data_IF_334352077793
#
_entry.id   IF_334352077793
#
_cell.length_a   1.000
_cell.length_b   1.000
_cell.length_c   1.000
_cell.angle_alpha   90.00
_cell.angle_beta   90.00
_cell.angle_gamma   90.00
#
_symmetry.space_group_name_H-M   'P 1'
#
loop_
_entity.id
_entity.type
_entity.pdbx_description
1 polymer ?
#
# COMPACT_ATOMS: atom_id res chain seq x y z
N UNK A 1 -20.02 -8.81 18.83
CA UNK A 1 -19.69 -9.71 19.70
C UNK A 1 -18.16 -9.72 20.14
N UNK A 2 -18.04 -8.88 21.47
CA UNK A 2 -16.96 -8.79 22.40
C UNK A 2 -17.12 -9.58 23.37
N UNK A 3 -16.89 -10.54 23.28
CA UNK A 3 -17.27 -11.44 24.57
C UNK A 3 -15.85 -12.23 25.48
N UNK A 4 -15.66 -11.07 26.93
CA UNK A 4 -15.33 -11.35 27.84
C UNK A 4 -14.05 -9.89 28.33
N UNK A 5 -14.41 -8.82 28.01
CA UNK A 5 -13.59 -7.74 28.82
C UNK A 5 -12.22 -7.52 28.79
N UNK A 6 -11.51 -8.08 27.42
CA UNK A 6 -10.39 -8.53 27.31
C UNK A 6 -10.06 -7.35 26.27
N UNK A 7 -9.09 -6.66 26.44
CA UNK A 7 -8.56 -5.42 25.24
C UNK A 7 -7.96 -6.10 23.99
N UNK A 8 -8.51 -4.90 22.39
CA UNK A 8 -8.23 -5.76 21.39
C UNK A 8 -7.32 -4.69 20.93
N UNK A 9 -6.30 -5.51 20.04
CA UNK A 9 -5.33 -5.18 19.33
C UNK A 9 -5.77 -5.48 17.76
N UNK A 10 -6.00 -4.27 16.71
CA UNK A 10 -6.58 -4.43 15.84
C UNK A 10 -5.42 -3.82 14.64
N UNK A 11 -5.07 -4.15 13.88
CA UNK A 11 -4.39 -3.90 12.46
C UNK A 11 -4.77 -4.16 11.33
N UNK A 12 -5.23 -3.32 10.21
CA UNK A 12 -6.31 -3.11 9.17
C UNK A 12 -5.55 -2.71 7.88
N UNK A 13 -5.52 -3.98 7.22
CA UNK A 13 -4.72 -3.83 5.77
C UNK A 13 -5.62 -3.53 4.84
N UNK A 14 -7.14 -3.31 5.17
CA UNK A 14 -8.05 -3.04 4.14
C UNK A 14 -9.22 -1.95 5.02
N UNK A 15 -9.62 -1.18 3.97
CA UNK A 15 -11.22 -0.85 5.00
C UNK A 15 -12.04 -1.98 5.60
N UNK A 16 -12.69 -1.74 7.06
CA UNK A 16 -13.05 -2.54 7.86
C UNK A 16 -14.04 -3.34 6.78
N UNK A 17 -15.07 -2.48 6.70
CA UNK A 17 -16.37 -2.79 5.68
C UNK A 17 -15.54 -3.77 4.85
N UNK A 18 -14.74 -4.14 4.76
CA UNK A 18 -14.51 -4.62 2.75
C UNK A 18 -15.22 -6.36 2.62
N UNK A 19 -15.58 -6.68 3.73
CA UNK A 19 -16.06 -8.34 3.50
C UNK A 19 -17.40 -8.08 3.71
N UNK A 20 -18.40 -6.78 3.91
CA UNK A 20 -19.61 -6.74 4.13
C UNK A 20 -20.03 -6.03 3.31
N UNK A 21 -21.14 -7.03 2.70
CA UNK A 21 -21.89 -6.04 1.31
C UNK A 21 -23.46 -5.58 2.68
N UNK A 22 -24.34 -4.52 1.87
CA UNK A 22 -25.20 -4.02 2.24
C UNK A 22 -25.47 -2.41 2.80
N UNK A 23 -26.28 -1.65 2.58
CA UNK A 23 -26.22 0.21 3.96
C UNK A 23 -25.82 -0.69 4.92
N UNK A 24 -26.97 -1.19 5.34
CA UNK A 24 -27.00 -1.82 6.84
C UNK A 24 -26.43 -2.76 7.69
N UNK A 25 -25.77 -3.40 6.84
CA UNK A 25 -24.45 -3.98 7.42
C UNK A 25 -23.74 -3.78 8.06
N UNK A 26 -23.28 -2.73 6.95
CA UNK A 26 -21.96 -1.68 7.13
C UNK A 26 -22.13 -0.56 8.61
N UNK A 27 -23.37 -0.14 8.58
CA UNK A 27 -23.87 0.75 9.20
C UNK A 27 -24.02 0.04 10.97
N UNK A 28 -24.11 -1.33 10.90
CA UNK A 28 -24.02 -2.10 11.96
C UNK A 28 -22.55 -2.65 12.62
N UNK A 29 -21.85 -3.01 11.35
CA UNK A 29 -20.54 -2.78 11.72
C UNK A 29 -19.90 -1.69 12.14
N UNK A 30 -19.79 -0.83 11.38
CA UNK A 30 -19.20 0.71 11.61
C UNK A 30 -19.38 1.12 13.32
N UNK A 31 -20.93 0.86 13.81
CA UNK A 31 -21.48 1.24 14.84
C UNK A 31 -20.78 0.01 15.98
N UNK A 32 -20.29 -0.85 15.56
CA UNK A 32 -19.96 -2.18 17.06
C UNK A 32 -18.31 -1.81 17.01
N UNK A 33 -17.79 -1.14 15.73
CA UNK A 33 -16.32 -0.92 15.26
C UNK A 33 -15.95 0.74 16.25
N UNK A 34 -17.07 1.51 16.25
CA UNK A 34 -16.93 2.96 17.00
C UNK A 34 -16.96 2.69 18.72
N UNK A 35 -18.38 1.34 18.93
CA UNK A 35 -17.67 1.13 20.60
C UNK A 35 -16.90 0.71 20.78
N UNK A 36 -16.23 0.02 19.96
CA UNK A 36 -14.61 -0.99 19.94
C UNK A 36 -13.79 0.43 20.48
N UNK A 37 -13.94 1.12 19.50
CA UNK A 37 -12.53 2.18 19.67
C UNK A 37 -12.65 3.02 20.71
N UNK A 38 -13.60 3.45 21.28
CA UNK A 38 -13.91 4.00 22.82
C UNK A 38 -13.67 3.36 23.96
N UNK A 39 -13.61 2.12 24.27
CA UNK A 39 -12.42 1.24 25.02
C UNK A 39 -10.50 1.73 25.10
N UNK A 40 -10.15 2.03 26.25
CA UNK A 40 -9.18 3.19 26.39
C UNK A 40 -8.19 1.70 25.95
N UNK A 41 -8.20 0.61 26.36
CA UNK A 41 -7.62 -0.64 26.33
C UNK A 41 -7.21 -1.08 24.86
N UNK A 42 -8.54 -0.68 24.22
CA UNK A 42 -8.45 -1.01 22.72
C UNK A 42 -7.25 -0.48 22.01
N UNK A 43 -6.51 -0.97 21.15
CA UNK A 43 -5.64 0.16 20.42
C UNK A 43 -5.78 -0.59 18.73
N UNK A 44 -6.03 0.40 17.90
CA UNK A 44 -6.12 -0.10 16.63
C UNK A 44 -5.61 0.96 15.45
N UNK A 45 -4.78 0.09 14.57
CA UNK A 45 -4.00 0.68 13.43
C UNK A 45 -4.46 0.62 12.55
N UNK A 46 -4.25 1.30 11.18
CA UNK A 46 -4.33 0.79 9.93
C UNK A 46 -2.66 1.13 9.35
N UNK A 47 -2.37 0.01 8.40
CA UNK A 47 -1.33 0.22 8.18
C UNK A 47 -0.88 0.77 7.11
N UNK A 48 -1.64 2.44 6.64
CA UNK A 48 -1.69 3.59 5.37
C UNK A 48 -2.32 4.73 5.93
N UNK A 49 -1.78 5.80 6.19
CA UNK A 49 -2.36 7.16 5.96
C UNK A 49 -3.46 6.74 5.14
N UNK A 50 -3.54 7.00 3.95
CA UNK A 50 -4.55 6.50 3.11
C UNK A 50 -5.96 5.76 3.66
N UNK A 51 -5.20 4.40 4.28
CA UNK A 51 -6.90 3.62 4.94
C UNK A 51 -7.40 4.07 6.31
N UNK A 52 -6.18 5.40 6.74
CA UNK A 52 -6.97 5.92 7.75
C UNK A 52 -7.77 6.91 7.51
N UNK A 53 -7.42 7.41 5.96
CA UNK A 53 -8.16 8.56 6.01
C UNK A 53 -9.66 8.10 5.35
N UNK A 54 -9.56 7.04 4.66
CA UNK A 54 -10.77 6.44 3.84
C UNK A 54 -11.85 6.48 5.12
N UNK A 55 -10.89 5.83 6.10
CA UNK A 55 -11.80 5.28 7.45
C UNK A 55 -12.67 6.75 8.30
N UNK A 56 -11.85 7.54 8.43
CA UNK A 56 -12.58 9.08 8.91
C UNK A 56 -13.52 9.20 8.14
N UNK A 57 -13.17 9.31 7.02
CA UNK A 57 -14.71 9.66 5.93
C UNK A 57 -15.85 8.67 6.07
N UNK A 58 -15.61 7.20 6.46
CA UNK A 58 -16.95 6.70 6.99
C UNK A 58 -17.26 6.90 8.57
N UNK A 59 -16.48 6.83 9.48
CA UNK A 59 -16.95 6.83 10.49
C UNK A 59 -16.05 8.03 11.36
N UNK A 60 -16.40 8.73 12.31
CA UNK A 60 -16.20 9.74 13.12
C UNK A 60 -14.87 9.17 14.09
N UNK A 61 -13.94 8.13 13.86
CA UNK A 61 -12.61 8.26 14.08
C UNK A 61 -11.66 8.37 13.56
N UNK A 62 -10.82 8.63 14.42
CA UNK A 62 -9.48 9.23 13.69
C UNK A 62 -8.47 7.81 13.86
N UNK A 63 -8.03 7.04 13.20
CA UNK A 63 -7.17 5.82 13.78
C UNK A 63 -5.61 5.65 13.07
N UNK A 64 -4.55 5.56 13.87
CA UNK A 64 -3.06 6.29 13.57
C UNK A 64 -2.99 4.95 12.10
N UNK A 65 -1.89 5.34 11.08
CA UNK A 65 -1.52 4.53 10.25
C UNK A 65 -0.49 4.07 10.79
N UNK A 66 0.35 2.55 10.99
CA UNK A 66 1.77 2.09 11.43
C UNK A 66 2.15 1.08 10.12
N UNK A 67 2.73 1.39 9.17
CA UNK A 67 3.90 1.09 8.21
C UNK A 67 3.74 -0.63 8.71
N UNK A 68 3.67 -1.37 7.75
CA UNK A 68 3.95 -2.83 8.14
C UNK A 68 5.44 -2.86 8.21
N UNK A 69 6.53 -3.65 9.14
CA UNK A 69 7.30 -4.08 9.12
C UNK A 69 7.70 -5.52 8.12
N UNK A 70 6.71 -6.22 7.61
CA UNK A 70 6.77 -7.50 7.02
C UNK A 70 8.37 -8.37 7.75
N UNK A 71 8.11 -8.62 9.17
CA UNK A 71 9.08 -9.39 9.30
C UNK A 71 9.10 -11.03 9.13
N UNK A 72 7.78 -11.06 8.57
CA UNK A 72 7.94 -12.89 8.00
C UNK A 72 8.82 -12.94 6.74
N UNK A 73 9.12 -11.97 6.60
CA UNK A 73 9.97 -11.83 4.53
C UNK A 73 11.73 -12.07 5.73
N UNK A 74 11.94 -11.97 6.32
CA UNK A 74 13.61 -11.78 6.95
C UNK A 74 13.66 -13.56 6.57
N UNK A 75 14.98 -13.49 6.73
CA UNK A 75 16.23 -12.71 6.19
C UNK A 75 16.20 -12.17 5.38
N UNK A 76 15.24 -12.55 3.86
CA UNK A 76 15.36 -12.16 2.50
C UNK A 76 15.45 -10.49 2.94
N UNK A 77 16.80 -10.55 1.89
CA UNK A 77 17.33 -8.87 1.46
C UNK A 77 17.72 -9.20 0.11
N UNK A 78 17.49 -7.82 -0.29
CA UNK A 78 17.96 -7.41 -1.87
C UNK A 78 19.29 -7.59 -2.37
N UNK A 79 19.59 -8.92 -3.39
CA UNK A 79 20.81 -9.36 -3.55
C UNK A 79 21.03 -8.65 -5.33
N UNK A 80 19.69 -8.66 -5.71
CA UNK A 80 19.60 -8.56 -7.66
C UNK A 80 20.41 -9.46 -8.36
N UNK A 81 20.95 -10.69 -8.23
CA UNK A 81 21.53 -11.27 -8.43
C UNK A 81 20.36 -11.66 -10.50
N UNK A 82 19.26 -11.48 -10.05
CA UNK A 82 18.97 -11.68 -11.47
C UNK A 82 19.29 -10.12 -11.98
N UNK A 83 20.10 -10.29 -12.46
CA UNK A 83 20.52 -8.67 -13.67
C UNK A 83 19.28 -8.07 -14.51
N UNK A 84 18.53 -9.37 -15.21
CA UNK A 84 17.12 -9.28 -16.34
C UNK A 84 16.17 -8.86 -16.00
N UNK A 85 15.65 -9.49 -14.35
CA UNK A 85 14.46 -9.59 -13.71
C UNK A 85 14.22 -8.63 -13.24
N UNK A 86 12.64 -7.49 -13.69
CA UNK A 86 11.88 -6.56 -13.01
C UNK A 86 10.60 -7.39 -12.62
N UNK A 87 10.64 -6.81 -11.34
CA UNK A 87 9.40 -7.15 -10.50
C UNK A 87 8.32 -6.18 -11.21
N UNK A 88 7.14 -6.45 -11.40
CA UNK A 88 5.93 -5.58 -11.89
C UNK A 88 4.59 -5.48 -10.90
N UNK A 89 4.40 -5.17 -10.29
CA UNK A 89 2.89 -5.15 -9.35
C UNK A 89 1.66 -4.01 -10.10
N UNK A 90 1.22 -4.61 -11.08
CA UNK A 90 -0.20 -4.12 -11.67
C UNK A 90 -1.14 -4.95 -11.62
N UNK A 91 -2.28 -4.27 -12.16
CA UNK A 91 -3.21 -5.09 -12.13
C UNK A 91 -3.91 -4.91 -13.89
N UNK A 92 -4.52 -6.10 -14.47
CA UNK A 92 -5.24 -5.70 -15.51
C UNK A 92 -5.64 -4.07 -16.03
N UNK A 93 -5.38 -3.60 -16.72
CA UNK A 93 -5.86 -2.79 -17.53
C UNK A 93 -6.68 -2.61 -19.00
N UNK A 94 -7.90 -2.67 -19.02
CA UNK A 94 -8.81 -2.82 -20.28
C UNK A 94 -8.06 -2.69 -21.60
N UNK A 95 -7.58 -1.60 -21.61
CA UNK A 95 -6.51 -1.15 -23.16
C UNK A 95 -4.85 -1.25 -23.32
N UNK A 96 -4.39 -1.42 -21.96
CA UNK A 96 -2.39 -1.92 -22.15
C UNK A 96 -2.32 -2.38 -21.18
N UNK A 97 -1.47 -3.71 -21.83
CA UNK A 97 -0.70 -4.51 -20.84
C UNK A 97 0.47 -3.56 -20.59
N UNK A 98 0.81 -3.54 -19.08
CA UNK A 98 1.88 -2.82 -18.87
C UNK A 98 3.07 -3.49 -18.85
N UNK A 99 3.12 -4.82 -18.94
CA UNK A 99 4.09 -5.54 -19.07
C UNK A 99 4.94 -5.75 -20.97
N UNK A 100 3.78 -5.80 -21.43
CA UNK A 100 4.05 -5.96 -22.62
C UNK A 100 4.51 -4.54 -23.35
N UNK A 101 3.96 -2.97 -23.00
CA UNK A 101 4.46 -2.30 -23.36
C UNK A 101 5.81 -1.78 -22.81
N UNK A 102 6.04 -2.42 -21.93
CA UNK A 102 7.70 -2.03 -21.05
C UNK A 102 8.42 -2.85 -21.57
N UNK A 103 8.57 -4.24 -21.94
CA UNK A 103 9.27 -5.21 -22.93
C UNK A 103 9.53 -4.88 -23.73
N UNK A 104 8.65 -4.14 -24.92
CA UNK A 104 8.45 -3.58 -26.10
C UNK A 104 9.66 -2.70 -26.18
N UNK A 105 9.40 -1.40 -25.05
CA UNK A 105 10.12 0.06 -24.92
C UNK A 105 11.59 -0.67 -24.95
N UNK A 106 11.74 -1.90 -23.69
CA UNK A 106 12.93 -2.82 -23.47
C UNK A 106 13.58 -3.04 -24.56
N UNK A 107 13.20 -3.91 -25.09
CA UNK A 107 13.13 -4.20 -26.81
C UNK A 107 13.93 -3.24 -27.49
N UNK A 108 13.43 -2.08 -28.03
CA UNK A 108 13.56 -1.22 -28.74
C UNK A 108 14.92 -0.26 -28.49
N UNK A 109 14.78 -0.39 -27.33
CA UNK A 109 16.61 0.51 -26.72
C UNK A 109 17.36 -1.04 -26.39
N UNK A 110 17.29 -1.88 -26.93
CA UNK A 110 18.25 -2.87 -26.29
C UNK A 110 18.57 -3.05 -24.87
N UNK A 111 18.00 -3.26 -24.17
CA UNK A 111 17.63 -3.60 -22.86
C UNK A 111 17.44 -5.14 -23.06
N UNK A 112 17.70 -6.34 -22.57
CA UNK A 112 17.26 -7.18 -22.16
C UNK A 112 16.85 -7.92 -21.10
N UNK A 113 15.97 -6.67 -20.89
CA UNK A 113 14.72 -7.28 -18.93
C UNK A 113 13.76 -7.34 -19.75
N UNK A 114 13.30 -8.60 -18.71
CA UNK A 114 11.92 -9.11 -18.58
C UNK A 114 11.23 -8.56 -17.39
N UNK A 115 9.57 -8.20 -17.89
CA UNK A 115 9.56 -7.65 -16.56
C UNK A 115 8.17 -8.94 -16.00
N UNK A 116 8.42 -9.54 -15.18
CA UNK A 116 7.33 -10.33 -14.17
C UNK A 116 6.31 -9.93 -13.61
N UNK A 117 5.38 -10.34 -13.60
CA UNK A 117 4.16 -10.14 -12.89
C UNK A 117 4.04 -10.33 -11.35
N UNK A 118 4.05 -9.67 -10.39
CA UNK A 118 4.11 -10.35 -9.19
C UNK A 118 3.13 -11.22 -8.72
N UNK A 119 2.11 -11.09 -8.77
CA UNK A 119 0.88 -12.25 -9.48
C UNK A 119 1.87 -14.07 -9.95
N UNK A 120 2.45 -14.18 -10.52
CA UNK A 120 3.39 -15.53 -10.87
C UNK A 120 3.72 -15.99 -9.88
N UNK A 121 4.32 -14.61 -9.24
CA UNK A 121 5.64 -15.48 -7.99
C UNK A 121 4.98 -15.68 -6.73
N UNK A 122 3.25 -15.71 -6.68
CA UNK A 122 2.50 -16.52 -5.54
C UNK A 122 2.98 -17.48 -5.25
N UNK A 123 3.83 -17.98 -3.66
CA UNK A 123 4.11 -19.30 -3.32
C UNK A 123 5.95 -19.41 -3.65
N UNK A 124 6.52 -18.62 -4.04
CA UNK A 124 7.82 -18.56 -4.34
C UNK A 124 8.30 -18.06 -3.32
N UNK A 125 9.38 -18.31 -2.57
CA UNK A 125 10.09 -18.57 -2.01
C UNK A 125 10.95 -16.27 -1.78
N UNK A 126 10.43 -15.40 -0.21
CA UNK A 126 11.25 -14.24 -0.61
C UNK A 126 12.67 -13.67 -1.35
N UNK A 127 13.11 -14.80 -0.92
CA UNK A 127 14.77 -14.85 -1.22
C UNK A 127 14.89 -14.54 -2.49
N UNK A 128 13.70 -15.31 -3.86
CA UNK A 128 13.85 -15.29 -5.16
C UNK A 128 13.14 -14.01 -5.34
N UNK A 129 12.46 -13.43 -4.81
CA UNK A 129 11.69 -12.07 -5.09
C UNK A 129 13.24 -10.86 -5.18
N UNK A 130 14.05 -11.34 -3.61
CA UNK A 130 15.34 -10.17 -3.81
C UNK A 130 16.20 -11.00 -5.18
N UNK A 131 16.12 -11.27 -5.71
CA UNK A 131 16.75 -11.42 -6.84
C UNK A 131 16.84 -10.93 -7.45
N UNK A 132 15.53 -10.13 -7.95
CA UNK A 132 15.31 -9.21 -9.45
C UNK A 132 15.69 -7.94 -9.32
N UNK A 133 16.41 -7.63 -10.02
CA UNK A 133 16.88 -6.71 -10.00
C UNK A 133 16.30 -4.97 -9.59
N UNK A 134 15.03 -4.61 -9.46
CA UNK A 134 14.33 -4.13 -9.31
C UNK A 134 12.35 -4.15 -9.03
N UNK A 135 11.48 -3.44 -8.65
CA UNK A 135 10.64 -3.44 -8.62
C UNK A 135 9.73 -2.32 -8.81
N UNK A 136 8.26 -2.13 -10.01
CA UNK A 136 7.81 -1.42 -10.75
C UNK A 136 6.39 -1.61 -9.71
N UNK A 137 6.02 -0.75 -8.93
CA UNK A 137 4.87 -0.91 -8.42
C UNK A 137 4.38 -0.12 -9.20
N UNK A 138 3.27 0.00 -9.58
CA UNK A 138 1.75 0.74 -10.25
C UNK A 138 0.42 0.22 -9.20
N UNK A 139 0.52 1.30 -7.95
CA UNK A 139 -0.77 1.04 -7.03
C UNK A 139 -1.59 1.33 -8.05
N UNK A 140 -2.65 0.32 -7.59
CA UNK A 140 -4.08 0.49 -8.19
C UNK A 140 -4.67 0.10 -6.95
N UNK A 141 -5.89 0.74 -6.90
CA UNK A 141 -6.66 1.08 -5.77
C UNK A 141 -5.55 1.69 -4.62
N UNK A 142 -6.33 2.28 -3.96
CA UNK A 142 -5.19 3.32 -2.84
C UNK A 142 -5.02 2.17 -1.47
N UNK A 143 -5.78 0.46 -2.02
CA UNK A 143 -5.53 -0.51 -1.19
C UNK A 143 -3.84 -1.11 -1.53
N UNK A 144 -3.24 -0.22 -0.67
CA UNK A 144 -1.37 -0.32 -0.81
C UNK A 144 -1.22 -1.83 -0.48
N UNK A 145 -1.15 -2.88 -1.32
CA UNK A 145 -0.71 -4.28 -1.22
C UNK A 145 0.07 -4.45 -0.17
N UNK A 146 0.25 -5.47 0.63
CA UNK A 146 1.39 -5.66 1.17
C UNK A 146 2.22 -5.97 0.69
N UNK A 147 2.73 -6.65 -0.57
CA UNK A 147 3.68 -6.37 -1.79
C UNK A 147 4.45 -5.24 -1.78
N UNK A 148 3.68 -4.13 -1.79
CA UNK A 148 4.52 -3.08 -1.80
C UNK A 148 5.36 -2.97 -0.68
N UNK A 149 4.75 -2.80 0.82
CA UNK A 149 6.10 -3.12 2.11
C UNK A 149 7.07 -4.20 2.23
N UNK A 150 6.29 -5.35 1.37
CA UNK A 150 7.22 -6.26 1.41
C UNK A 150 8.77 -6.10 1.00
N UNK A 151 8.43 -5.35 -0.49
CA UNK A 151 9.78 -5.11 -1.42
C UNK A 151 10.26 -3.72 -0.95
N UNK A 152 9.98 -2.30 0.13
CA UNK A 152 10.62 -2.29 0.79
C UNK A 152 11.20 -2.05 1.94
N UNK A 153 10.44 -3.09 2.54
CA UNK A 153 11.18 -4.25 3.26
C UNK A 153 12.30 -4.93 3.16
N UNK A 154 12.51 -5.66 2.47
CA UNK A 154 13.52 -6.19 2.06
C UNK A 154 14.65 -5.70 1.38
N UNK A 155 14.37 -4.48 1.17
CA UNK A 155 15.13 -3.50 0.28
C UNK A 155 15.05 -3.70 -1.35
N UNK A 156 13.94 -4.39 -1.37
CA UNK A 156 13.91 -4.34 -3.03
C UNK A 156 14.12 -2.52 -3.88
N UNK A 157 15.05 -2.50 -4.96
CA UNK A 157 14.84 -1.03 -5.30
C UNK A 157 13.58 -1.30 -5.56
N UNK A 158 12.87 0.28 -5.70
CA UNK A 158 11.48 0.00 -6.10
C UNK A 158 10.89 1.22 -6.52
N UNK A 159 10.45 1.07 -7.74
CA UNK A 159 9.99 2.75 -8.56
C UNK A 159 8.55 2.99 -8.61
N UNK A 160 7.76 4.03 -8.48
CA UNK A 160 6.50 4.11 -8.47
C UNK A 160 6.11 5.37 -9.24
N UNK A 161 5.12 5.51 -10.37
CA UNK A 161 4.88 6.54 -11.19
C UNK A 161 4.34 7.57 -9.92
N UNK A 162 4.74 9.07 -10.16
CA UNK A 162 4.41 10.06 -10.12
C UNK A 162 2.76 10.92 -9.71
N UNK A 163 2.14 9.99 -10.92
CA UNK A 163 0.77 9.98 -10.90
C UNK A 163 0.20 9.52 -11.13
N UNK A 164 -1.17 9.08 -11.19
CA UNK A 164 -2.90 8.47 -10.90
C UNK A 164 -3.16 7.93 -12.31
N UNK A 165 -2.21 8.86 -13.37
CA UNK A 165 -2.31 8.50 -14.59
C UNK A 165 -2.37 7.47 -15.27
N UNK A 166 -1.09 6.84 -14.52
CA UNK A 166 -0.58 5.63 -15.01
C UNK A 166 -1.23 4.28 -14.50
N UNK A 167 -2.77 4.27 -13.57
CA UNK A 167 -3.20 3.59 -12.76
C UNK A 167 -4.79 3.99 -13.58
N UNK A 168 -4.91 4.21 -14.24
CA UNK A 168 -6.33 4.08 -14.82
C UNK A 168 -7.02 2.52 -14.66
N UNK A 169 -8.20 2.50 -13.73
CA UNK A 169 -8.93 1.62 -13.69
C UNK A 169 -10.62 2.06 -13.68
N UNK A 170 -10.96 1.11 -14.32
CA UNK A 170 -12.49 1.72 -14.51
C UNK A 170 -13.32 1.40 -13.56
N UNK A 171 -12.74 1.02 -12.76
CA UNK A 171 -13.55 -0.33 -11.65
C UNK A 171 -12.32 -0.36 -9.88
N UNK A 172 -12.28 0.37 -8.98
CA UNK A 172 -12.17 0.09 -8.13
C UNK A 172 -12.63 -1.16 -7.56
N UNK A 173 -11.84 -2.32 -7.03
CA UNK A 173 -11.69 -3.54 -6.68
C UNK A 173 -13.32 -3.99 -5.61
N UNK A 174 -13.87 -3.25 -5.62
CA UNK A 174 -14.92 -2.97 -4.17
C UNK A 174 -16.21 -1.98 -5.07
N UNK A 175 -16.39 -1.92 -6.32
CA UNK A 175 -17.74 -0.86 -7.32
C UNK A 175 -18.61 -1.90 -8.09
N UNK A 176 -19.24 -2.77 -7.57
CA UNK A 176 -20.53 -2.95 -7.34
C UNK A 176 -22.07 -1.93 -6.58
N UNK A 177 -21.51 -1.74 -5.52
CA UNK A 177 -22.88 -0.71 -5.28
C UNK A 177 -21.68 0.34 -4.36
N UNK A 178 -20.25 0.76 -4.32
CA UNK A 178 -19.30 1.64 -3.33
C UNK A 178 -19.68 0.87 -1.86
N UNK A 179 -19.13 2.18 -1.16
CA UNK A 179 -19.71 1.87 0.25
C UNK A 179 -20.31 3.14 0.53
N UNK A 180 -21.54 2.46 0.87
CA UNK A 180 -22.85 3.96 0.76
C UNK A 180 -22.86 3.86 2.15
N UNK A 181 -22.55 3.44 2.85
CA UNK A 181 -22.64 3.72 4.53
C UNK A 181 -21.48 4.77 4.73
N UNK A 182 -22.41 5.76 5.34
CA UNK A 182 -21.31 6.77 6.26
C UNK A 182 -21.95 7.10 7.51
N UNK A 183 -21.28 7.02 8.48
CA UNK A 183 -22.26 8.00 9.76
C UNK A 183 -22.25 8.81 10.46
N UNK A 184 -21.28 9.77 9.35
CA UNK A 184 -21.23 11.03 9.98
C UNK A 184 -20.80 11.82 8.97
N UNK A 185 -20.71 13.36 8.67
CA UNK A 185 -20.17 13.86 8.03
C UNK A 185 -19.11 14.39 7.67
N UNK A 186 -18.13 14.43 7.14
CA UNK A 186 -16.66 14.60 7.85
C UNK A 186 -16.86 15.89 6.85
N UNK A 187 -15.80 17.01 7.74
CA UNK A 187 -14.97 18.23 7.13
C UNK A 187 -15.56 18.41 5.61
N UNK A 188 -16.39 19.02 4.91
CA UNK A 188 -15.79 19.19 3.20
C UNK A 188 -14.43 20.17 2.88
N UNK A 189 -13.93 21.30 4.14
CA UNK A 189 -12.61 21.52 3.56
C UNK A 189 -11.38 20.79 3.59
N UNK A 190 -11.89 19.50 4.44
CA UNK A 190 -10.97 18.39 4.72
C UNK A 190 -10.89 17.41 3.18
N UNK A 191 -12.41 17.16 3.47
CA UNK A 191 -12.50 16.02 1.86
C UNK A 191 -13.26 16.58 1.18
N UNK A 192 -12.48 16.82 -0.16
CA UNK A 192 -12.72 17.40 -1.33
C UNK A 192 -13.88 16.91 -1.97
N UNK A 193 -13.60 15.59 -2.01
CA UNK A 193 -14.23 14.49 -3.20
C UNK A 193 -14.42 13.19 -2.61
N UNK A 194 -15.97 12.33 -2.49
CA UNK A 194 -16.13 11.12 -1.97
C UNK A 194 -15.21 10.21 -2.62
N UNK A 195 -15.33 9.11 -1.99
CA UNK A 195 -14.72 7.91 -2.34
C UNK A 195 -14.88 7.29 -2.82
N UNK A 196 -16.57 7.14 -3.66
CA UNK A 196 -17.00 6.68 -4.61
C UNK A 196 -16.81 7.35 -6.26
N UNK A 197 -16.09 8.35 -6.02
CA UNK A 197 -15.87 9.08 -7.32
C UNK A 197 -14.94 8.74 -8.12
N UNK A 198 -14.69 7.70 -8.80
CA UNK A 198 -13.67 7.00 -9.55
C UNK A 198 -13.97 7.29 -11.10
N UNK A 199 -14.87 7.71 -11.13
CA UNK A 199 -14.33 8.17 -12.80
C UNK A 199 -13.93 10.12 -12.37
N UNK A 200 -13.86 10.42 -11.33
CA UNK A 200 -13.59 12.08 -11.73
C UNK A 200 -11.73 11.87 -11.33
N UNK A 201 -11.20 12.58 -12.32
CA UNK A 201 -9.85 12.57 -12.00
C UNK A 201 -9.33 12.87 -10.74
N UNK A 202 -10.02 14.45 -10.90
CA UNK A 202 -9.59 15.64 -9.60
C UNK A 202 -9.45 14.77 -8.48
N UNK A 203 -10.52 13.97 -8.40
CA UNK A 203 -10.90 13.37 -6.94
C UNK A 203 -9.73 11.79 -7.06
N UNK A 204 -9.32 11.49 -8.26
CA UNK A 204 -8.25 10.30 -8.07
C UNK A 204 -7.07 10.90 -7.47
N UNK A 205 -6.77 12.20 -8.06
CA UNK A 205 -5.38 13.08 -8.14
C UNK A 205 -5.68 13.12 -6.22
N UNK A 206 -6.68 13.68 -5.76
CA UNK A 206 -6.74 14.21 -4.48
C UNK A 206 -6.38 12.59 -3.32
N UNK A 207 -7.23 11.87 -3.63
CA UNK A 207 -6.49 10.62 -2.96
C UNK A 207 -4.59 10.13 -2.92
N UNK A 208 -4.72 10.22 -4.25
CA UNK A 208 -3.35 9.45 -4.61
C UNK A 208 -2.28 10.74 -3.94
N UNK A 209 -2.88 11.95 -3.70
CA UNK A 209 -1.57 12.44 -2.82
C UNK A 209 -1.65 11.67 -1.18
N UNK A 210 -2.63 10.87 -0.69
CA UNK A 210 -2.86 10.78 0.37
C UNK A 210 -1.94 9.36 0.83
N UNK A 211 -1.47 8.91 -0.90
CA UNK A 211 -0.84 7.43 -0.22
C UNK A 211 0.74 7.85 0.32
N UNK A 212 1.04 6.91 0.93
CA UNK A 212 2.17 7.32 1.41
C UNK A 212 3.80 6.43 0.56
N UNK A 213 3.35 5.59 -0.29
CA UNK A 213 4.26 5.41 -1.35
C UNK A 213 6.03 6.06 -1.68
N UNK A 214 4.85 7.43 -2.39
CA UNK A 214 6.05 8.34 -2.65
C UNK A 214 7.03 9.25 -1.82
N UNK A 215 6.00 8.73 -0.12
CA UNK A 215 7.53 9.70 0.64
C UNK A 215 7.88 8.63 1.10
N UNK A 216 7.74 7.42 1.18
CA UNK A 216 9.08 6.93 1.84
C UNK A 216 10.07 6.94 1.56
N UNK A 217 11.56 6.96 2.10
CA UNK A 217 12.70 7.39 1.87
C UNK A 217 13.19 6.12 0.92
N UNK A 218 14.13 6.50 0.03
CA UNK A 218 14.63 5.55 -0.60
C UNK A 218 13.55 4.91 -1.93
N UNK A 219 12.08 4.93 -2.55
CA UNK A 219 11.46 4.59 -3.00
C UNK A 219 11.57 5.92 -3.96
N UNK A 220 11.53 5.17 -5.69
CA UNK A 220 11.79 6.28 -6.51
C UNK A 220 10.70 6.62 -7.14
N UNK A 221 10.55 7.40 -7.55
CA UNK A 221 9.39 8.47 -8.49
C UNK A 221 9.97 8.67 -9.79
N UNK A 222 9.09 8.51 -10.77
CA UNK A 222 9.26 8.28 -12.00
C UNK A 222 7.80 9.33 -12.65
N UNK A 223 8.20 10.09 -13.73
CA UNK A 223 7.16 10.67 -14.06
C UNK A 223 7.03 10.27 -15.75
N UNK A 224 8.04 9.77 -16.47
CA UNK A 224 7.86 8.87 -17.47
C UNK A 224 8.80 7.54 -17.89
N UNK A 225 8.35 6.49 -18.61
CA UNK A 225 9.06 5.56 -19.06
C UNK A 225 10.71 5.80 -19.12
N UNK A 226 11.34 6.95 -19.88
CA UNK A 226 12.59 6.43 -20.23
C UNK A 226 13.03 7.10 -18.55
N UNK A 227 12.70 7.55 -17.86
CA UNK A 227 13.30 8.20 -16.46
C UNK A 227 13.18 7.08 -15.76
N UNK A 228 12.12 6.09 -15.94
CA UNK A 228 12.13 4.95 -14.89
C UNK A 228 13.30 4.10 -15.90
N UNK A 229 13.47 3.76 -16.86
CA UNK A 229 14.61 2.89 -17.08
C UNK A 229 15.85 3.66 -17.36
N UNK A 230 16.36 4.52 -16.59
CA UNK A 230 17.48 5.28 -16.47
C UNK A 230 17.81 4.75 -15.13
N UNK A 231 16.80 4.86 -14.27
CA UNK A 231 16.84 4.80 -12.97
C UNK A 231 16.94 3.03 -12.99
N UNK A 232 16.74 2.05 -13.78
CA UNK A 232 17.00 0.67 -13.78
C UNK A 232 18.41 0.71 -14.31
N UNK A 233 18.32 1.41 -15.29
CA UNK A 233 19.65 1.22 -16.17
C UNK A 233 21.45 0.90 -15.33
N UNK A 234 21.31 1.82 -14.06
CA UNK A 234 22.76 1.24 -13.22
C UNK A 234 22.51 1.14 -11.93
N UNK A 235 23.30 -0.32 -11.71
CA UNK A 235 23.24 -1.27 -11.25
C UNK A 235 23.90 -0.45 -9.70
N UNK A 236 24.75 -0.06 -9.77
CA UNK A 236 25.43 1.11 -8.61
C UNK A 236 24.36 1.67 -7.87
N UNK A 237 23.28 2.57 -8.21
CA UNK A 237 21.91 3.69 -7.90
C UNK A 237 21.28 2.75 -7.41
N UNK A 238 20.82 1.30 -8.45
CA UNK A 238 19.77 0.51 -7.73
C UNK A 238 20.41 0.21 -6.20
N UNK A 239 21.81 -0.21 -6.01
CA UNK A 239 22.67 -0.81 -4.38
C UNK A 239 21.87 0.85 -3.95
N UNK A 240 22.59 1.60 -4.12
CA UNK A 240 22.03 3.16 -3.12
C UNK A 240 20.52 3.21 -2.79
N UNK A 241 19.62 2.95 -4.08
CA UNK A 241 18.74 2.92 -3.30
C UNK A 241 18.03 1.91 -2.48
N UNK A 242 18.30 1.16 -2.59
CA UNK A 242 18.11 -0.30 -1.17
C UNK A 242 19.04 -0.11 -0.15
N UNK A 243 19.82 0.29 -0.39
CA UNK A 243 20.89 1.03 0.92
C UNK A 243 19.79 1.80 1.84
N UNK A 244 18.99 3.16 0.85
CA UNK A 244 18.29 3.93 1.79
C UNK A 244 16.34 3.31 2.21
N UNK A 245 16.05 2.27 1.34
CA UNK A 245 15.04 1.56 1.72
C UNK A 245 15.52 0.65 2.87
N UNK A 246 16.22 -0.02 2.99
CA UNK A 246 17.06 -0.88 4.45
C UNK A 246 17.12 0.51 5.34
N UNK A 247 18.07 1.29 5.43
CA UNK A 247 17.77 2.73 6.33
C UNK A 247 16.81 3.16 6.68
N UNK A 248 15.79 3.00 6.11
CA UNK A 248 14.32 3.92 6.29
C UNK A 248 13.46 2.45 7.02
N UNK A 249 13.59 1.20 7.01
CA UNK A 249 12.97 0.23 7.78
C UNK A 249 13.69 0.48 8.59
N UNK A 250 14.74 0.47 9.35
CA UNK A 250 15.60 0.61 10.62
C UNK A 250 14.58 1.59 11.21
N UNK A 251 14.70 2.64 10.69
CA UNK A 251 13.93 4.25 11.72
C UNK A 251 12.38 3.42 11.54
N UNK A 252 11.86 2.94 10.56
CA UNK A 252 10.12 2.61 10.81
C UNK A 252 10.15 1.69 11.83
N UNK A 253 11.05 0.94 11.59
CA UNK A 253 11.20 -0.44 12.78
C UNK A 253 11.03 0.13 14.43
N UNK A 254 11.72 0.65 14.98
CA UNK A 254 12.35 1.87 15.94
C UNK A 254 10.41 2.06 16.77
N UNK A 255 9.95 3.49 15.23
CA UNK A 255 8.62 3.71 15.71
C UNK A 255 7.73 3.07 15.94
N UNK A 256 7.21 2.17 14.88
CA UNK A 256 6.18 0.80 15.11
C UNK A 256 6.84 -0.02 16.35
N UNK A 257 7.71 -0.52 16.61
CA UNK A 257 8.19 -1.30 17.64
C UNK A 257 7.89 -0.40 19.23
N UNK A 258 7.58 1.19 18.85
CA UNK A 258 7.06 2.46 20.31
C UNK A 258 5.66 1.90 20.44
N UNK A 259 4.90 2.57 19.35
CA UNK A 259 3.94 2.04 19.26
C UNK A 259 3.32 0.97 19.84
N UNK A 260 3.73 -0.23 18.92
CA UNK A 260 3.01 -1.53 19.89
C UNK A 260 3.43 -2.02 20.99
N UNK A 261 4.85 -1.76 21.38
CA UNK A 261 4.61 -1.97 22.65
C UNK A 261 3.72 -1.13 23.72
N UNK A 262 3.28 0.31 23.44
CA UNK A 262 2.31 1.53 24.06
C UNK A 262 0.55 0.69 24.03
N UNK A 263 0.55 0.10 22.94
CA UNK A 263 -0.59 -0.65 22.72
C UNK A 263 -0.90 -1.69 23.52
N UNK A 264 0.70 -2.68 23.76
CA UNK A 264 0.32 -3.42 25.21
C UNK A 264 0.16 -3.06 26.28
N UNK A 265 1.10 -2.17 26.55
CA UNK A 265 0.69 -1.73 27.77
C UNK A 265 -0.63 -1.10 28.02
N UNK A 266 -0.99 -0.29 27.33
CA UNK A 266 -2.43 0.04 27.63
C UNK A 266 -3.52 -1.03 27.27
N UNK A 267 -3.39 -2.22 26.95
CA UNK A 267 -3.92 -3.49 27.24
C UNK A 267 -3.76 -4.02 28.09
N UNK A 268 -2.76 -3.84 28.98
CA UNK A 268 -2.92 -4.65 29.90
C UNK A 268 -3.10 -3.74 31.45
N UNK A 269 -3.36 -2.72 31.22
CA UNK A 269 -4.00 -1.48 32.02
C UNK A 269 -5.42 -2.12 32.74
N UNK A 270 -5.27 -1.86 33.99
CA UNK A 270 -6.59 -2.63 34.73
C UNK A 270 -7.68 -1.34 35.03
#
# INVERSE_FOLDING_TARGET
>A
MHRAGRPVIGYFGVHIAFMVDGYDSQVALYSGFTELAKDPRNTLATKSPYISWQLYGHLPLKIPAIMPLSLYTQPALYSGTLAQGVLLNKRPVHFWDRRLMLETIARHNSFDWIFFDANELIGARYQHWCSYRAGVYFPYDWLQTMAFFDWVNMGIPTFVPDTPMFTFTQQGTNSRTGWPATMWRPPREVFGYQYSDWNDLEGRVFWWQLTDFKSLPGVQVFTSVAQLFQGLASQEHLWEVSGQLRQAHLVRTVSAADFWRQALLRALSR
#
